data_IF_633116641081
#
_entry.id   IF_633116641081
#
_cell.length_a   1.000
_cell.length_b   1.000
_cell.length_c   1.000
_cell.angle_alpha   90.00
_cell.angle_beta   90.00
_cell.angle_gamma   90.00
#
_symmetry.space_group_name_H-M   'P 1'
#
loop_
_entity.id
_entity.type
_entity.pdbx_description
1 polymer ?
#
# COMPACT_ATOMS: atom_id res chain seq x y z
N UNK A 1 12.79 0.62 -24.42
CA UNK A 1 13.44 -0.88 -24.90
C UNK A 1 12.60 -2.12 -24.26
N UNK A 2 12.35 -3.31 -25.04
CA UNK A 2 11.84 -4.52 -24.82
C UNK A 2 13.35 -5.21 -24.56
N UNK A 3 12.91 -6.36 -24.33
CA UNK A 3 14.04 -7.39 -23.69
C UNK A 3 14.32 -8.05 -25.51
N UNK A 4 13.53 -7.97 -26.46
CA UNK A 4 14.14 -8.05 -27.31
C UNK A 4 14.77 -7.21 -28.14
N UNK A 5 15.22 -6.48 -28.04
CA UNK A 5 15.58 -5.09 -28.58
C UNK A 5 16.99 -5.08 -28.18
N UNK A 6 17.10 -5.53 -26.73
CA UNK A 6 18.29 -5.73 -25.80
C UNK A 6 18.86 -6.59 -26.46
N UNK A 7 18.60 -8.04 -26.82
CA UNK A 7 19.27 -8.86 -27.56
C UNK A 7 20.08 -8.83 -28.99
N UNK A 8 18.92 -7.74 -29.44
CA UNK A 8 19.51 -7.15 -30.71
C UNK A 8 20.70 -6.62 -30.59
N UNK A 9 20.80 -5.42 -29.47
CA UNK A 9 21.79 -4.84 -29.31
C UNK A 9 23.34 -5.04 -28.55
N UNK A 10 23.30 -6.36 -27.48
CA UNK A 10 23.73 -7.09 -27.37
C UNK A 10 24.50 -7.75 -28.16
N UNK A 11 24.09 -8.87 -29.11
CA UNK A 11 24.64 -8.77 -30.67
C UNK A 11 25.77 -7.84 -31.39
N UNK A 12 25.32 -7.38 -31.59
CA UNK A 12 25.49 -5.95 -32.05
C UNK A 12 26.78 -5.70 -31.46
N UNK A 13 27.25 -5.76 -30.24
CA UNK A 13 28.87 -5.86 -29.33
C UNK A 13 29.52 -6.98 -29.46
N UNK A 14 29.21 -8.01 -30.30
CA UNK A 14 30.02 -9.01 -30.69
C UNK A 14 29.63 -10.35 -29.55
N UNK A 15 28.13 -10.46 -28.92
CA UNK A 15 27.79 -11.58 -27.84
C UNK A 15 27.00 -12.46 -28.79
N UNK A 16 26.73 -12.72 -30.00
CA UNK A 16 26.01 -13.70 -30.39
C UNK A 16 25.84 -15.29 -29.85
N UNK A 17 26.99 -15.24 -29.56
CA UNK A 17 26.76 -16.66 -28.93
C UNK A 17 26.16 -16.90 -27.77
N UNK A 18 26.17 -15.86 -26.76
CA UNK A 18 25.46 -15.47 -25.48
C UNK A 18 24.42 -15.03 -25.54
N UNK A 19 23.70 -14.48 -26.61
CA UNK A 19 22.68 -14.00 -26.97
C UNK A 19 21.65 -15.19 -27.33
N UNK A 20 22.29 -16.50 -27.32
CA UNK A 20 21.64 -17.81 -27.73
C UNK A 20 21.37 -18.58 -26.45
N UNK A 21 22.69 -18.28 -25.37
CA UNK A 21 21.79 -18.64 -24.01
C UNK A 21 21.00 -17.46 -23.09
N UNK A 22 19.90 -18.03 -23.15
CA UNK A 22 19.02 -17.07 -22.81
C UNK A 22 19.23 -16.85 -21.13
N UNK A 23 19.60 -18.00 -20.32
CA UNK A 23 19.83 -17.83 -18.92
C UNK A 23 21.14 -16.97 -18.42
N UNK A 24 22.02 -16.52 -19.62
CA UNK A 24 23.51 -15.74 -19.28
C UNK A 24 22.69 -14.78 -19.44
N UNK A 25 22.31 -14.37 -20.48
CA UNK A 25 21.72 -12.87 -20.63
C UNK A 25 20.61 -12.54 -19.54
N UNK A 26 19.73 -13.77 -19.23
CA UNK A 26 18.67 -13.19 -18.16
C UNK A 26 19.56 -12.36 -16.86
N UNK A 27 20.37 -13.24 -16.72
CA UNK A 27 20.86 -13.23 -15.39
C UNK A 27 22.14 -11.85 -15.55
N UNK A 28 22.55 -11.75 -16.19
CA UNK A 28 23.06 -10.37 -16.70
C UNK A 28 22.38 -9.28 -17.13
N UNK A 29 21.27 -9.32 -17.43
CA UNK A 29 20.13 -7.86 -17.01
C UNK A 29 19.53 -8.00 -15.84
N UNK A 30 19.08 -8.98 -15.34
CA UNK A 30 18.84 -8.68 -13.54
C UNK A 30 19.86 -7.64 -12.86
N UNK A 31 21.30 -8.43 -12.93
CA UNK A 31 22.22 -7.85 -12.11
C UNK A 31 22.39 -6.12 -12.87
N UNK A 32 22.29 -6.22 -14.09
CA UNK A 32 22.06 -5.10 -15.01
C UNK A 32 21.17 -3.89 -14.22
N UNK A 33 20.19 -4.19 -14.64
CA UNK A 33 18.69 -3.49 -13.95
C UNK A 33 19.06 -3.08 -12.50
N UNK A 34 19.15 -3.51 -11.43
CA UNK A 34 19.31 -3.91 -10.24
C UNK A 34 20.28 -2.34 -10.11
N UNK A 35 21.57 -2.35 -10.86
CA UNK A 35 22.57 -1.57 -10.85
C UNK A 35 22.09 -0.04 -11.41
N UNK A 36 21.38 0.08 -12.68
CA UNK A 36 20.89 1.20 -12.75
C UNK A 36 20.00 1.85 -12.13
N UNK A 37 19.16 1.07 -11.44
CA UNK A 37 18.41 1.98 -10.52
C UNK A 37 18.90 2.15 -9.38
N UNK A 38 20.14 1.80 -8.89
CA UNK A 38 20.57 2.17 -8.31
C UNK A 38 21.83 3.89 -8.53
N UNK A 39 22.51 3.77 -9.80
CA UNK A 39 23.08 4.75 -10.16
C UNK A 39 22.01 5.59 -10.64
N UNK A 40 20.89 5.46 -11.62
CA UNK A 40 20.10 6.88 -11.96
C UNK A 40 18.54 6.06 -11.38
N UNK A 41 18.19 7.32 -10.28
CA UNK A 41 17.47 7.29 -8.72
C UNK A 41 15.86 7.19 -9.66
N UNK A 42 14.78 6.54 -10.39
CA UNK A 42 13.65 6.94 -10.69
C UNK A 42 12.68 7.37 -9.45
N UNK A 43 11.50 8.18 -9.65
CA UNK A 43 10.65 8.61 -9.07
C UNK A 43 9.52 8.17 -9.39
N UNK A 44 8.16 7.46 -8.84
CA UNK A 44 7.33 7.36 -9.78
C UNK A 44 6.19 7.97 -8.70
N UNK A 45 4.82 8.77 -9.05
CA UNK A 45 3.71 9.51 -7.97
C UNK A 45 2.69 8.08 -8.54
N UNK A 46 2.36 7.80 -7.27
CA UNK A 46 1.04 6.65 -7.55
C UNK A 46 -0.54 7.72 -6.50
N UNK A 47 -1.26 8.07 -7.22
CA UNK A 47 -2.13 8.44 -6.59
C UNK A 47 -3.48 7.12 -5.94
N UNK A 48 -3.25 7.56 -4.58
CA UNK A 48 -4.33 6.75 -3.89
C UNK A 48 -5.29 7.22 -3.37
N UNK A 49 -6.74 6.66 -4.02
CA UNK A 49 -7.92 7.53 -3.54
C UNK A 49 -8.55 6.65 -2.26
N UNK A 50 -8.79 7.18 -0.83
CA UNK A 50 -9.30 6.74 -0.30
C UNK A 50 -10.62 7.38 0.32
N UNK A 51 -11.29 6.18 0.65
CA UNK A 51 -12.75 6.81 1.05
C UNK A 51 -13.05 6.13 2.58
N UNK A 52 -13.53 7.31 3.14
CA UNK A 52 -13.88 7.15 4.52
C UNK A 52 -15.46 5.91 4.49
N UNK A 53 -15.54 5.52 5.71
CA UNK A 53 -16.92 4.95 5.64
C UNK A 53 -17.32 6.24 6.63
N UNK A 54 -18.74 6.58 6.67
CA UNK A 54 -19.54 7.66 7.23
C UNK A 54 -20.06 7.10 8.93
N UNK A 55 -18.80 7.97 9.38
CA UNK A 55 -19.30 7.90 10.98
C UNK A 55 -20.53 8.71 11.39
N UNK A 56 -21.31 7.85 12.42
CA UNK A 56 -22.32 8.64 12.24
C UNK A 56 -22.41 9.20 14.21
N UNK A 57 -21.61 8.67 14.78
CA UNK A 57 -21.29 8.91 16.21
C UNK A 57 -20.21 7.43 16.78
N UNK A 58 -19.32 8.10 18.01
CA UNK A 58 -17.92 7.97 18.02
C UNK A 58 -18.04 7.95 19.78
N UNK A 59 -17.45 6.94 20.48
CA UNK A 59 -17.44 6.69 21.85
C UNK A 59 -15.60 6.34 22.05
N UNK A 60 -14.45 6.79 21.98
CA UNK A 60 -13.73 6.70 21.83
C UNK A 60 -13.01 5.42 23.09
N UNK A 61 -13.44 5.45 24.35
CA UNK A 61 -13.76 4.27 25.10
C UNK A 61 -14.53 4.48 26.27
N UNK A 62 -15.04 3.54 26.84
CA UNK A 62 -16.23 3.62 27.81
C UNK A 62 -15.94 2.77 28.56
N UNK A 63 -16.32 2.94 29.95
CA UNK A 63 -16.08 2.33 31.01
C UNK A 63 -17.08 1.88 31.51
N UNK A 64 -17.21 0.46 31.95
CA UNK A 64 -18.45 -0.03 32.79
C UNK A 64 -18.06 -0.62 34.16
N UNK A 65 -18.73 -0.14 35.27
CA UNK A 65 -18.53 -0.48 36.67
C UNK A 65 -19.87 -1.77 36.86
N UNK A 66 -19.16 -2.35 37.80
CA UNK A 66 -20.18 -3.61 37.58
C UNK A 66 -21.38 -3.45 38.83
N UNK A 67 -22.39 -3.95 37.85
CA UNK A 67 -23.56 -3.96 38.70
C UNK A 67 -24.15 -2.92 38.08
N UNK A 68 -23.90 -1.56 37.09
CA UNK A 68 -24.24 -0.80 36.89
C UNK A 68 -25.03 -1.07 35.39
N UNK A 69 -25.47 -0.09 34.70
CA UNK A 69 -25.88 -0.62 33.02
C UNK A 69 -25.59 1.27 32.17
N UNK A 70 -24.79 0.90 31.77
CA UNK A 70 -24.46 2.37 30.86
C UNK A 70 -24.91 2.63 29.28
N UNK A 71 -25.77 3.46 28.93
CA UNK A 71 -26.36 3.30 27.66
C UNK A 71 -25.77 4.64 26.58
N UNK A 72 -25.57 4.25 25.73
CA UNK A 72 -25.33 4.98 24.54
C UNK A 72 -25.89 4.88 23.17
N UNK A 73 -26.05 6.27 22.70
CA UNK A 73 -26.89 6.45 21.57
C UNK A 73 -25.95 6.07 20.14
N UNK A 74 -26.88 5.21 19.40
CA UNK A 74 -26.11 5.15 17.77
C UNK A 74 -27.18 5.39 16.58
N UNK A 75 -26.83 5.44 15.41
CA UNK A 75 -27.51 5.67 14.43
C UNK A 75 -26.74 5.00 13.19
N UNK A 76 -26.93 4.78 12.40
CA UNK A 76 -26.95 4.66 11.14
C UNK A 76 -27.54 2.82 10.85
N UNK A 77 -26.52 2.51 10.03
CA UNK A 77 -26.66 1.34 9.49
C UNK A 77 -25.96 -0.11 10.27
N UNK A 78 -24.39 0.00 11.09
CA UNK A 78 -24.23 -0.76 11.79
C UNK A 78 -23.48 -0.55 12.78
N UNK A 79 -22.75 -0.98 13.60
CA UNK A 79 -21.86 -0.50 14.86
C UNK A 79 -20.37 -1.62 14.89
N UNK A 80 -19.88 -0.72 15.60
CA UNK A 80 -18.54 -1.88 15.81
C UNK A 80 -17.73 -1.37 17.08
N UNK A 81 -17.42 -2.50 18.31
CA UNK A 81 -16.44 -1.86 19.30
C UNK A 81 -15.52 -3.29 19.77
N UNK A 82 -14.51 -3.00 20.75
CA UNK A 82 -13.71 -3.81 21.06
C UNK A 82 -13.90 -3.90 22.74
N UNK A 83 -14.41 -5.55 22.90
CA UNK A 83 -14.53 -5.39 24.66
C UNK A 83 -12.90 -5.95 25.12
N UNK A 84 -12.51 -5.40 26.39
CA UNK A 84 -11.48 -5.85 26.96
C UNK A 84 -11.49 -6.40 28.49
N UNK A 85 -12.69 -7.28 28.33
CA UNK A 85 -13.79 -8.07 29.75
C UNK A 85 -14.56 -8.35 29.10
N UNK A 86 -14.98 -9.43 30.01
CA UNK A 86 -15.81 -10.31 29.66
C UNK A 86 -17.43 -9.52 30.11
N UNK A 87 -18.85 -9.50 29.23
CA UNK A 87 -19.54 -8.73 30.09
C UNK A 87 -21.16 -9.28 28.90
N UNK A 88 -22.12 -7.88 28.75
CA UNK A 88 -23.20 -8.26 27.98
C UNK A 88 -23.50 -6.94 27.45
N UNK A 89 -23.85 -6.57 26.03
CA UNK A 89 -24.98 -5.85 25.23
C UNK A 89 -26.01 -5.90 24.85
N UNK A 90 -27.26 -4.74 24.83
CA UNK A 90 -28.63 -4.98 24.78
C UNK A 90 -28.79 -3.71 23.09
N UNK A 91 -28.80 -4.28 22.21
CA UNK A 91 -28.65 -3.34 21.18
C UNK A 91 -30.37 -3.25 20.83
N UNK A 92 -30.94 -2.07 20.93
CA UNK A 92 -32.46 -1.90 20.82
C UNK A 92 -32.51 -0.86 19.36
N UNK A 93 -33.16 -1.21 18.49
CA UNK A 93 -33.48 0.13 17.12
C UNK A 93 -35.38 -0.07 17.07
N UNK A 94 -35.20 0.64 15.73
CA UNK A 94 -36.06 0.78 15.80
C UNK A 94 -37.10 -0.84 15.12
N UNK A 95 -36.79 -1.49 14.93
CA UNK A 95 -37.31 -3.45 14.51
C UNK A 95 -36.93 -4.11 15.76
N UNK A 96 -35.72 -4.14 16.42
CA UNK A 96 -35.68 -5.26 17.84
C UNK A 96 -34.48 -4.46 18.57
N UNK A 97 -35.08 -5.20 19.64
CA UNK A 97 -33.90 -5.64 20.45
C UNK A 97 -33.26 -6.93 20.80
N UNK A 98 -31.73 -7.10 20.70
CA UNK A 98 -31.08 -8.03 20.73
C UNK A 98 -29.79 -7.57 21.92
N UNK A 99 -30.01 -9.12 22.56
CA UNK A 99 -28.89 -9.04 23.55
C UNK A 99 -27.46 -10.64 23.44
N UNK A 100 -26.82 -9.90 23.78
CA UNK A 100 -25.66 -10.61 23.58
C UNK A 100 -24.54 -10.62 24.45
N UNK A 101 -23.93 -11.98 25.08
CA UNK A 101 -22.64 -11.89 25.76
C UNK A 101 -21.30 -11.99 24.72
N UNK A 102 -20.49 -10.87 25.27
CA UNK A 102 -19.44 -10.96 24.46
C UNK A 102 -18.11 -11.59 25.82
N UNK A 103 -16.97 -11.65 25.30
CA UNK A 103 -15.78 -11.63 26.34
C UNK A 103 -14.83 -11.30 25.68
N UNK A 104 -13.70 -10.90 26.33
CA UNK A 104 -12.33 -10.10 26.40
C UNK A 104 -11.19 -10.75 25.01
N UNK A 105 -11.57 -11.90 24.30
CA UNK A 105 -11.34 -12.96 23.87
C UNK A 105 -11.50 -12.78 22.29
N UNK A 106 -12.94 -12.04 22.36
CA UNK A 106 -13.86 -11.95 21.10
C UNK A 106 -13.68 -11.06 20.34
N UNK A 107 -12.13 -10.19 20.37
CA UNK A 107 -11.92 -9.50 19.13
C UNK A 107 -12.97 -8.29 19.12
N UNK A 108 -13.04 -7.88 17.40
CA UNK A 108 -13.76 -6.59 17.36
C UNK A 108 -15.33 -7.26 17.20
N UNK A 109 -16.69 -6.55 18.49
CA UNK A 109 -17.60 -6.85 17.59
C UNK A 109 -18.47 -6.18 17.07
N UNK A 110 -19.31 -6.54 16.12
CA UNK A 110 -19.82 -5.65 15.00
C UNK A 110 -21.20 -6.15 15.01
N UNK A 111 -22.01 -5.24 14.86
CA UNK A 111 -23.36 -5.86 14.58
C UNK A 111 -24.25 -4.54 13.48
N UNK A 112 -25.10 -5.14 13.40
CA UNK A 112 -26.18 -4.03 12.46
C UNK A 112 -27.41 -3.56 12.96
N UNK A 113 -27.66 -2.23 12.61
CA UNK A 113 -28.91 -1.77 13.29
C UNK A 113 -29.37 -0.42 12.17
N UNK A 114 -31.06 -0.30 11.84
CA UNK A 114 -31.60 0.05 11.46
C UNK A 114 -32.04 1.99 12.11
N UNK A 115 -31.52 2.50 11.77
CA UNK A 115 -31.79 3.94 11.71
C UNK A 115 -31.26 4.56 13.61
N UNK A 116 -32.42 5.27 14.19
CA UNK A 116 -31.85 5.25 15.36
C UNK A 116 -31.89 4.20 16.41
N UNK A 117 -30.32 3.64 17.06
CA UNK A 117 -30.74 3.04 18.36
C UNK A 117 -29.94 3.47 19.73
N UNK A 118 -29.87 2.17 20.35
CA UNK A 118 -29.28 2.14 22.00
C UNK A 118 -28.81 0.86 22.10
N UNK A 119 -27.19 1.16 22.63
CA UNK A 119 -26.44 -0.23 23.02
C UNK A 119 -26.26 0.34 24.68
N UNK A 120 -26.53 -0.74 25.66
CA UNK A 120 -26.83 -0.61 26.75
C UNK A 120 -25.83 -2.03 27.34
N UNK A 121 -24.33 -1.40 28.21
CA UNK A 121 -23.50 -2.67 28.74
C UNK A 121 -24.02 -3.05 30.12
N UNK A 122 -23.62 -3.54 30.10
CA UNK A 122 -24.27 -4.40 31.44
C UNK A 122 -22.98 -5.74 31.55
N UNK A 123 -22.98 -6.35 33.02
CA UNK A 123 -22.10 -7.08 33.35
C UNK A 123 -21.94 -6.85 34.98
N UNK A 124 -21.47 -7.87 35.65
CA UNK A 124 -21.44 -7.79 37.33
C UNK A 124 -19.74 -7.48 37.61
N UNK A 125 -19.00 -7.61 36.46
CA UNK A 125 -17.80 -6.70 37.02
C UNK A 125 -17.01 -6.07 35.86
N UNK A 126 -16.48 -4.76 36.14
CA UNK A 126 -15.89 -4.02 35.54
C UNK A 126 -14.98 -4.36 34.15
N UNK A 127 -15.46 -3.67 33.19
CA UNK A 127 -14.67 -3.79 31.96
C UNK A 127 -14.12 -2.44 31.48
N UNK A 128 -13.49 -2.58 30.29
CA UNK A 128 -13.67 -2.34 28.96
C UNK A 128 -13.71 -1.96 28.10
N UNK A 129 -14.82 -0.96 27.05
CA UNK A 129 -14.99 -1.15 25.51
C UNK A 129 -14.28 0.28 25.11
N UNK A 130 -13.28 -0.10 24.31
CA UNK A 130 -12.75 0.97 23.38
C UNK A 130 -12.95 1.01 21.82
N UNK A 131 -13.15 1.78 21.05
CA UNK A 131 -13.80 2.24 19.89
C UNK A 131 -15.01 1.74 19.40
N UNK A 132 -15.61 1.91 20.36
CA UNK A 132 -17.34 1.89 20.13
C UNK A 132 -17.74 3.26 19.10
N UNK A 133 -18.57 2.70 18.09
CA UNK A 133 -18.29 3.55 16.77
C UNK A 133 -19.72 3.00 16.13
N UNK A 134 -20.83 4.16 15.72
CA UNK A 134 -21.62 3.79 14.11
C UNK A 134 -21.44 4.05 12.93
N UNK A 135 -21.73 3.50 12.35
CA UNK A 135 -21.58 3.74 10.51
C UNK A 135 -23.03 4.40 9.94
N UNK A 136 -23.00 4.75 9.38
CA UNK A 136 -24.33 4.51 7.61
C UNK A 136 -23.56 4.83 6.48
N UNK A 137 -24.10 3.89 5.72
CA UNK A 137 -23.86 3.26 4.29
C UNK A 137 -23.99 2.02 3.82
N UNK A 138 -23.45 1.65 2.34
CA UNK A 138 -24.14 0.82 1.84
C UNK A 138 -22.82 -0.31 2.24
N UNK A 139 -22.75 -1.29 3.54
CA UNK A 139 -21.95 -1.91 3.62
C UNK A 139 -22.30 -3.09 3.51
N UNK A 140 -21.62 -3.97 2.18
CA UNK A 140 -21.61 -5.41 2.20
C UNK A 140 -22.65 -6.39 3.15
N UNK A 141 -23.58 -7.29 2.86
CA UNK A 141 -24.65 -8.06 3.64
C UNK A 141 -23.81 -8.83 4.56
N UNK A 142 -22.59 -9.02 4.48
CA UNK A 142 -21.49 -9.32 5.65
C UNK A 142 -21.35 -8.31 6.76
N UNK A 143 -21.25 -9.17 7.90
CA UNK A 143 -20.63 -8.06 9.30
C UNK A 143 -19.30 -8.01 9.10
N UNK A 144 -18.25 -8.82 7.87
CA UNK A 144 -17.04 -8.79 8.05
C UNK A 144 -16.49 -7.68 7.78
N UNK A 145 -17.48 -6.74 6.83
CA UNK A 145 -17.47 -5.74 6.12
C UNK A 145 -17.58 -4.07 6.95
N UNK A 146 -18.20 -4.38 8.33
CA UNK A 146 -18.00 -3.46 9.72
C UNK A 146 -16.50 -3.17 9.80
N UNK A 147 -16.10 -1.73 9.80
CA UNK A 147 -15.20 -1.42 9.89
C UNK A 147 -14.72 -1.32 11.78
N UNK A 148 -13.57 -1.35 12.48
CA UNK A 148 -13.22 -1.13 13.42
C UNK A 148 -12.90 0.53 13.22
N UNK A 149 -13.49 1.24 14.19
CA UNK A 149 -12.74 2.39 14.06
C UNK A 149 -11.55 2.65 14.83
N UNK A 150 -10.77 3.31 13.95
CA UNK A 150 -9.32 3.59 14.81
C UNK A 150 -9.03 5.38 14.35
N UNK A 151 -8.32 5.99 15.30
CA UNK A 151 -8.43 7.29 15.22
C UNK A 151 -7.15 6.97 13.59
N UNK A 152 -6.82 6.35 13.28
CA UNK A 152 -5.63 6.40 11.94
C UNK A 152 -6.73 5.28 11.27
N UNK A 153 -6.03 4.85 9.83
CA UNK A 153 -6.33 3.37 9.15
C UNK A 153 -4.66 3.37 8.70
N UNK A 154 -4.43 2.29 8.57
CA UNK A 154 -3.29 2.10 7.85
C UNK A 154 -3.73 1.47 6.99
N UNK A 155 -2.73 1.78 5.66
CA UNK A 155 -3.04 1.23 4.70
C UNK A 155 -1.30 0.97 4.18
N UNK A 156 -1.01 -0.16 3.65
CA UNK A 156 0.19 -0.77 3.13
C UNK A 156 0.83 -0.14 1.59
N UNK A 157 1.64 0.26 1.90
CA UNK A 157 2.09 0.68 0.56
C UNK A 157 2.76 0.35 -0.59
N UNK A 158 2.98 -0.97 -0.15
CA UNK A 158 3.48 -2.62 -0.51
C UNK A 158 2.52 -3.52 -1.27
N UNK A 159 1.38 -3.39 -0.62
CA UNK A 159 0.14 -3.93 -0.71
C UNK A 159 -0.47 -3.14 -2.01
N UNK A 160 -0.56 -1.53 -1.87
CA UNK A 160 -1.70 -0.58 -2.28
C UNK A 160 -0.79 -0.40 -4.39
N UNK A 161 0.74 -0.60 -3.88
CA UNK A 161 1.49 -0.02 -5.31
C UNK A 161 2.36 -1.32 -5.48
N UNK A 162 1.90 -1.99 -6.42
CA UNK A 162 2.54 -3.50 -6.50
C UNK A 162 4.53 -3.37 -6.87
N UNK A 163 4.54 -2.05 -6.99
CA UNK A 163 6.26 -1.99 -7.42
C UNK A 163 6.73 -1.07 -6.83
N UNK A 164 6.26 -0.58 -5.42
CA UNK A 164 6.50 0.02 -4.48
C UNK A 164 7.90 -0.55 -3.54
N UNK A 165 8.93 0.26 -3.69
CA UNK A 165 10.70 -0.38 -3.06
C UNK A 165 10.69 0.62 -1.45
N UNK A 166 10.76 2.19 -1.77
CA UNK A 166 10.65 2.89 -0.65
C UNK A 166 10.29 4.24 -1.22
N UNK A 167 10.02 4.70 -0.12
CA UNK A 167 9.75 6.08 -0.24
C UNK A 167 10.45 7.06 -0.72
N UNK A 168 9.79 7.89 -1.96
CA UNK A 168 10.91 8.90 -2.38
C UNK A 168 11.05 10.20 -1.91
N UNK A 169 9.15 10.82 -1.44
CA UNK A 169 9.19 11.98 -0.78
C UNK A 169 7.94 11.64 0.18
N UNK A 170 7.59 12.74 0.89
CA UNK A 170 6.29 12.80 1.79
C UNK A 170 4.97 12.79 0.96
N UNK A 171 4.07 12.00 1.48
CA UNK A 171 2.92 12.00 0.69
C UNK A 171 2.23 13.14 0.38
N UNK A 172 1.56 13.45 -0.59
CA UNK A 172 1.22 14.92 -0.49
C UNK A 172 -0.67 14.97 -0.72
N UNK A 173 -1.35 15.71 -0.26
CA UNK A 173 -2.39 16.10 0.02
C UNK A 173 -3.12 16.45 -1.81
N UNK A 174 -3.55 15.89 -2.43
CA UNK A 174 -4.35 16.11 -3.97
C UNK A 174 -5.41 16.56 -3.50
N UNK A 175 -6.40 16.23 -2.62
CA UNK A 175 -7.86 16.48 -2.41
C UNK A 175 -8.65 16.06 -0.86
N UNK A 176 -8.65 16.75 -0.07
CA UNK A 176 -9.57 15.75 0.94
C UNK A 176 -9.69 16.75 1.68
N UNK A 177 -10.76 16.46 2.44
CA UNK A 177 -11.23 16.88 3.73
C UNK A 177 -10.91 16.51 5.08
N UNK A 178 -9.46 16.97 6.01
CA UNK A 178 -9.22 16.50 7.38
C UNK A 178 -8.57 17.32 7.60
N UNK A 179 -8.75 17.69 8.96
CA UNK A 179 -8.00 18.65 9.78
C UNK A 179 -6.57 18.44 10.15
N UNK A 180 -6.23 16.71 9.85
CA UNK A 180 -4.92 15.98 10.57
C UNK A 180 -4.77 15.79 8.70
N UNK A 181 -3.45 15.84 8.59
CA UNK A 181 -2.68 15.46 7.07
C UNK A 181 -2.44 13.72 7.18
N UNK A 182 -2.32 13.00 6.25
CA UNK A 182 -1.91 11.52 6.24
C UNK A 182 -0.10 11.85 6.27
N UNK A 183 0.26 10.90 7.07
CA UNK A 183 1.74 10.78 7.65
C UNK A 183 1.93 9.17 6.95
N UNK A 184 3.23 8.73 6.33
CA UNK A 184 3.75 8.29 5.78
C UNK A 184 4.70 7.63 7.43
N UNK A 185 4.77 6.35 7.52
CA UNK A 185 6.44 5.62 8.67
C UNK A 185 6.25 4.40 8.06
N UNK A 186 7.48 4.00 7.39
CA UNK A 186 8.54 2.83 6.26
C UNK A 186 7.52 2.84 5.13
N UNK A 187 6.45 1.85 4.99
CA UNK A 187 5.55 1.36 4.01
C UNK A 187 4.50 1.31 4.49
N UNK A 188 3.92 1.70 5.68
CA UNK A 188 2.72 2.26 6.08
C UNK A 188 2.33 3.60 5.99
N UNK A 189 1.11 3.70 5.13
CA UNK A 189 0.38 5.16 4.83
C UNK A 189 -0.50 5.50 5.88
N UNK A 190 -0.30 6.25 7.34
CA UNK A 190 -1.67 6.46 7.93
C UNK A 190 -2.48 7.69 7.50
N UNK A 191 -3.47 7.47 7.51
CA UNK A 191 -4.79 8.68 7.23
C UNK A 191 -5.80 8.47 8.02
N UNK A 192 -6.13 9.71 8.14
CA UNK A 192 -7.36 9.58 9.72
C UNK A 192 -8.39 9.06 8.97
N UNK A 193 -9.22 8.30 10.43
CA UNK A 193 -10.47 7.73 9.98
C UNK A 193 -11.66 8.06 8.71
N UNK A 194 -11.75 9.32 9.23
CA UNK A 194 -12.53 10.05 8.56
C UNK A 194 -12.05 11.11 6.96
N UNK A 195 -11.13 10.51 6.68
CA UNK A 195 -10.57 11.06 5.64
C UNK A 195 -11.28 10.53 4.20
N UNK A 196 -11.67 10.80 3.14
CA UNK A 196 -11.71 10.18 2.12
C UNK A 196 -11.10 11.71 1.10
N UNK A 197 -10.37 10.96 0.07
CA UNK A 197 -10.32 11.72 -0.89
C UNK A 197 -8.77 11.07 -1.58
N UNK A 198 -7.83 12.17 -2.29
CA UNK A 198 -6.98 11.44 -3.11
C UNK A 198 -5.60 12.05 -2.21
N UNK A 199 -4.60 11.00 -1.55
CA UNK A 199 -2.99 10.97 -1.39
C UNK A 199 -2.09 10.92 -2.75
N UNK A 200 -1.30 11.76 -2.98
CA UNK A 200 -0.08 11.34 -4.14
C UNK A 200 0.84 11.24 -3.50
N UNK A 201 1.85 9.69 -3.21
CA UNK A 201 2.98 9.51 -3.03
C UNK A 201 3.70 9.28 -4.26
N UNK A 202 5.06 9.36 -3.65
CA UNK A 202 6.38 9.56 -4.47
C UNK A 202 7.35 8.51 -4.17
N UNK A 203 7.34 7.74 -5.00
CA UNK A 203 8.23 6.43 -4.52
C UNK A 203 8.97 5.89 -5.57
N UNK A 204 10.04 5.40 -5.04
CA UNK A 204 10.95 4.79 -5.44
C UNK A 204 10.16 3.08 -6.00
N UNK A 205 10.55 2.53 -7.49
CA UNK A 205 9.80 1.29 -7.74
C UNK A 205 10.66 0.47 -7.66
N UNK A 206 10.68 -1.10 -7.30
CA UNK A 206 10.79 -1.62 -7.86
C UNK A 206 11.11 -2.60 -9.13
N UNK A 207 12.37 -2.65 -9.56
CA UNK A 207 12.34 -2.81 -11.20
C UNK A 207 12.59 -4.48 -11.12
N UNK A 208 11.26 -4.66 -11.87
CA UNK A 208 10.94 -5.70 -12.81
C UNK A 208 11.97 -7.06 -13.91
N UNK A 209 11.89 -7.78 -13.37
CA UNK A 209 13.08 -8.39 -14.56
C UNK A 209 12.02 -9.12 -15.55
N UNK A 210 12.91 -8.94 -17.20
CA UNK A 210 11.85 -9.40 -18.30
C UNK A 210 11.46 -10.58 -17.73
N UNK A 211 10.29 -11.40 -17.96
CA UNK A 211 10.00 -12.97 -18.20
C UNK A 211 9.61 -13.36 -19.22
N UNK A 212 9.53 -12.73 -20.60
CA UNK A 212 9.66 -12.71 -21.97
C UNK A 212 10.11 -11.53 -22.85
N UNK A 213 10.41 -12.25 -24.15
CA UNK A 213 11.10 -11.62 -24.77
C UNK A 213 10.51 -10.05 -25.46
N UNK A 214 9.40 -10.07 -24.97
CA UNK A 214 8.12 -8.92 -25.67
C UNK A 214 8.03 -8.15 -24.53
N UNK A 215 8.77 -8.61 -23.21
CA UNK A 215 8.52 -7.21 -22.02
C UNK A 215 9.06 -5.86 -22.36
N UNK A 216 8.60 -5.24 -22.05
CA UNK A 216 9.32 -3.99 -21.70
C UNK A 216 10.28 -3.93 -20.31
N UNK A 217 11.77 -3.31 -20.84
CA UNK A 217 12.78 -3.21 -19.70
C UNK A 217 12.02 -1.91 -18.69
N UNK A 218 11.86 -2.28 -17.41
CA UNK A 218 12.06 -0.99 -16.38
C UNK A 218 12.86 0.16 -16.49
N UNK A 219 13.48 0.91 -17.33
CA UNK A 219 14.74 2.01 -17.59
C UNK A 219 14.92 2.41 -16.92
N UNK A 220 15.23 3.57 -16.07
CA UNK A 220 15.30 4.71 -16.21
C UNK A 220 15.23 5.54 -17.56
N UNK A 221 14.47 7.03 -17.37
CA UNK A 221 14.45 7.57 -19.16
C UNK A 221 15.94 8.01 -19.39
N UNK A 222 16.37 7.89 -20.48
CA UNK A 222 17.23 8.52 -21.35
C UNK A 222 18.46 7.16 -21.16
N UNK A 223 18.54 6.16 -20.45
CA UNK A 223 19.73 4.91 -19.96
C UNK A 223 19.27 3.63 -21.08
N UNK A 224 18.78 4.01 -22.14
CA UNK A 224 18.04 2.79 -23.01
C UNK A 224 19.43 2.39 -23.69
N UNK A 225 20.53 3.83 -24.01
CA UNK A 225 21.19 3.74 -24.80
C UNK A 225 23.00 2.91 -23.85
N UNK A 226 22.78 3.02 -22.80
CA UNK A 226 23.63 3.07 -21.43
C UNK A 226 23.39 1.43 -21.15
N UNK A 227 22.13 1.06 -21.07
CA UNK A 227 22.10 -0.24 -20.83
C UNK A 227 22.53 -1.60 -21.28
N UNK A 228 22.72 -1.78 -22.37
CA UNK A 228 23.55 -2.86 -23.26
C UNK A 228 24.65 -2.75 -23.22
N UNK A 229 25.36 -1.64 -22.72
CA UNK A 229 26.67 -1.70 -22.13
C UNK A 229 27.30 -2.54 -20.78
N UNK A 230 25.98 -2.10 -20.21
CA UNK A 230 26.03 -2.40 -18.77
C UNK A 230 26.05 -4.12 -18.53
N UNK A 231 24.87 -4.60 -19.47
CA UNK A 231 24.91 -5.51 -19.51
C UNK A 231 25.83 -6.55 -20.18
N UNK A 232 26.43 -5.97 -21.12
CA UNK A 232 28.18 -6.28 -22.06
C UNK A 232 29.25 -6.11 -20.97
N UNK A 233 29.14 -5.63 -20.07
CA UNK A 233 30.05 -5.88 -18.41
C UNK A 233 29.64 -6.67 -17.87
N UNK A 234 28.50 -7.02 -17.93
CA UNK A 234 28.33 -8.41 -17.46
C UNK A 234 28.72 -9.83 -17.74
N UNK A 235 28.27 -9.36 -18.87
CA UNK A 235 28.95 -10.81 -19.80
C UNK A 235 30.53 -11.24 -20.19
N UNK A 236 31.09 -10.00 -20.35
CA UNK A 236 32.33 -10.23 -20.37
C UNK A 236 33.20 -10.25 -19.53
N UNK A 237 32.23 -10.51 -18.01
CA UNK A 237 33.35 -10.65 -16.73
C UNK A 237 33.86 -11.94 -16.02
N UNK A 238 33.42 -12.83 -16.84
CA UNK A 238 34.10 -14.00 -16.62
C UNK A 238 35.04 -14.86 -17.88
N UNK A 239 34.69 -14.15 -18.69
CA UNK A 239 35.44 -14.08 -19.98
C UNK A 239 36.96 -13.45 -20.34
N UNK A 240 37.08 -12.09 -20.02
CA UNK A 240 37.41 -10.91 -20.54
C UNK A 240 37.51 -9.39 -19.24
N UNK A 241 38.23 -9.94 -18.46
CA UNK A 241 38.24 -8.72 -17.35
C UNK A 241 38.43 -7.12 -18.26
N UNK A 242 39.61 -7.09 -19.24
CA UNK A 242 39.87 -5.84 -19.80
C UNK A 242 38.16 -5.05 -20.84
N UNK A 243 37.95 -6.31 -21.10
CA UNK A 243 36.30 -5.91 -22.15
C UNK A 243 35.73 -5.52 -21.49
N UNK A 244 35.00 -5.84 -19.90
CA UNK A 244 34.56 -5.94 -18.91
C UNK A 244 35.14 -4.50 -18.16
N UNK A 245 35.70 -4.11 -17.83
CA UNK A 245 36.24 -3.08 -17.42
C UNK A 245 36.06 -1.73 -18.55
N UNK A 246 36.07 -2.08 -19.71
CA UNK A 246 35.71 -1.15 -21.10
C UNK A 246 34.10 -0.74 -20.75
N UNK A 247 33.45 -1.53 -21.15
CA UNK A 247 31.89 -1.59 -21.40
C UNK A 247 31.57 -0.78 -19.54
N UNK A 248 31.82 -1.06 -18.49
CA UNK A 248 31.57 -0.73 -17.60
C UNK A 248 31.79 0.93 -17.29
N UNK A 249 33.27 1.00 -18.30
CA UNK A 249 34.25 2.49 -17.84
C UNK A 249 33.06 3.16 -19.28
N UNK A 250 32.66 2.85 -20.30
CA UNK A 250 31.58 3.33 -21.30
C UNK A 250 30.10 3.98 -20.76
N UNK A 251 29.70 2.80 -19.66
CA UNK A 251 28.55 3.23 -19.28
C UNK A 251 28.12 4.09 -17.78
N UNK A 252 29.34 4.14 -17.52
CA UNK A 252 29.96 5.18 -16.12
C UNK A 252 30.05 7.00 -16.89
N UNK A 253 31.15 6.62 -17.81
CA UNK A 253 31.00 7.97 -18.56
C UNK A 253 30.12 8.40 -19.12
N UNK A 254 28.50 7.50 -19.32
CA UNK A 254 27.68 8.03 -20.36
C UNK A 254 26.71 8.07 -19.04
N UNK A 255 26.13 7.65 -17.85
CA UNK A 255 25.81 7.87 -16.66
C UNK A 255 26.04 9.35 -16.27
N UNK A 256 27.24 10.27 -16.19
CA UNK A 256 27.82 10.84 -15.50
C UNK A 256 27.57 12.02 -16.39
N UNK A 257 27.28 11.46 -17.74
CA UNK A 257 26.91 12.72 -18.72
C UNK A 257 24.84 13.26 -18.61
N UNK A 258 24.41 12.11 -18.80
CA UNK A 258 23.15 12.37 -18.41
C UNK A 258 22.62 12.98 -17.38
N UNK A 259 23.35 13.31 -15.99
CA UNK A 259 23.04 14.20 -15.00
C UNK A 259 22.03 13.21 -14.23
N UNK A 260 21.33 13.93 -13.09
CA UNK A 260 20.73 13.70 -12.22
C UNK A 260 18.99 14.13 -12.90
N UNK A 261 18.52 13.00 -14.09
CA UNK A 261 17.64 13.32 -14.15
C UNK A 261 16.35 12.53 -13.37
N UNK A 262 15.11 13.32 -12.85
CA UNK A 262 14.47 12.21 -11.71
C UNK A 262 13.07 12.43 -12.63
N UNK A 263 13.11 11.83 -13.82
CA UNK A 263 11.50 11.55 -15.04
C UNK A 263 10.62 11.26 -13.30
N UNK A 264 9.30 11.74 -13.18
CA UNK A 264 8.28 11.49 -12.51
C UNK A 264 6.89 10.64 -13.25
N UNK A 265 6.91 9.45 -12.94
CA UNK A 265 5.76 8.98 -13.85
C UNK A 265 4.25 8.98 -12.93
N UNK A 266 3.01 9.26 -13.15
CA UNK A 266 2.27 9.65 -12.66
C UNK A 266 1.05 7.51 -12.55
N UNK A 267 0.97 7.03 -11.50
CA UNK A 267 0.03 6.30 -11.98
C UNK A 267 -1.25 6.83 -10.73
N UNK A 268 -2.49 6.02 -11.19
CA UNK A 268 -3.28 6.14 -10.33
C UNK A 268 -3.98 4.87 -9.56
N UNK A 269 -3.86 4.48 -8.16
CA UNK A 269 -4.79 3.79 -7.51
C UNK A 269 -5.70 4.14 -7.04
N UNK A 270 -6.68 2.98 -7.18
CA UNK A 270 -7.68 2.96 -6.09
C UNK A 270 -8.14 1.95 -5.09
N UNK A 271 -8.12 2.55 -3.83
CA UNK A 271 -8.37 1.87 -2.73
C UNK A 271 -9.45 1.93 -2.11
N UNK A 272 -10.22 1.21 -2.55
CA UNK A 272 -11.83 0.46 -1.76
C UNK A 272 -11.74 -0.16 -0.86
N UNK A 273 -11.41 0.02 0.60
CA UNK A 273 -11.10 -1.27 1.62
C UNK A 273 -12.11 -1.62 2.01
N UNK A 274 -12.52 -2.55 1.11
CA UNK A 274 -13.44 -4.00 1.27
C UNK A 274 -14.80 -3.02 0.79
N UNK A 275 -15.11 -1.93 1.14
CA UNK A 275 -15.97 -0.93 0.57
C UNK A 275 -17.10 -0.37 0.01
N UNK A 276 -16.84 -1.25 -0.93
CA UNK A 276 -18.36 -1.43 -2.18
C UNK A 276 -19.82 -1.98 -1.79
#
# INVERSE_FOLDING_TARGET
MTYNELKGQVAGLGFERTVADDDALLRATERALSIINLDVVQSRTARIYVRAPRLTKVYKTVYHNGGQTETYSLSGSAFSFRPHGDGEYTVSDENATTRVKFYAGNGIVKGRISGRASITFSGDVDYVISSLASFDGGFDPSLSSVPEYKERREISLSDAIGDFASLAERPVYAEGKSSTPPTVSGDVLYVPFEYSGAVDVCYHPTPKPPAKNGDALDLPMGTEQLFPLLVASFIWLDDDAGKAQYYMALYRDGINRLGRVTPSEKSEKYITNGWA
#
